data_IF_934635436698
#
_entry.id   IF_934635436698
#
_cell.length_a   1.000
_cell.length_b   1.000
_cell.length_c   1.000
_cell.angle_alpha   90.00
_cell.angle_beta   90.00
_cell.angle_gamma   90.00
#
_symmetry.space_group_name_H-M   'P 1'
#
loop_
_entity.id
_entity.type
_entity.pdbx_description
1 polymer ?
#
# COMPACT_ATOMS: atom_id res chain seq x y z
N UNK A 1 17.49 -2.18 -2.44
CA UNK A 1 15.86 -2.62 -3.64
C UNK A 1 16.06 -1.92 -4.80
N UNK A 2 16.25 -2.60 -5.87
CA UNK A 2 16.85 -2.68 -6.92
C UNK A 2 15.37 -1.59 -7.66
N UNK A 3 15.82 -0.96 -9.01
CA UNK A 3 14.70 0.21 -9.53
C UNK A 3 13.47 -0.71 -9.83
N UNK A 4 13.83 -1.86 -10.52
CA UNK A 4 12.71 -3.15 -10.73
C UNK A 4 11.56 -3.49 -9.67
N UNK A 5 12.39 -3.60 -8.54
CA UNK A 5 11.32 -3.87 -7.88
C UNK A 5 10.54 -2.52 -6.67
N UNK A 6 11.33 -1.73 -7.09
CA UNK A 6 10.59 -0.09 -6.39
C UNK A 6 9.23 0.05 -7.66
N UNK A 7 9.65 -0.44 -9.18
CA UNK A 7 8.47 0.20 -9.81
C UNK A 7 7.48 -1.10 -9.89
N UNK A 8 7.83 -2.09 -9.58
CA UNK A 8 6.92 -3.39 -9.32
C UNK A 8 5.54 -3.00 -8.14
N UNK A 9 6.13 -2.84 -6.66
CA UNK A 9 5.84 -1.83 -5.87
C UNK A 9 4.95 -0.99 -6.15
N UNK A 10 5.37 0.06 -6.74
CA UNK A 10 4.55 1.25 -7.43
C UNK A 10 3.12 0.81 -7.95
N UNK A 11 3.20 -0.01 -8.62
CA UNK A 11 1.62 -0.54 -9.33
C UNK A 11 1.03 -0.87 -8.38
N UNK A 12 1.19 -1.17 -7.13
CA UNK A 12 0.64 -1.54 -5.86
C UNK A 12 -0.49 -0.21 -5.48
N UNK A 13 0.41 0.65 -5.13
CA UNK A 13 0.18 2.00 -4.85
C UNK A 13 -0.36 2.51 -5.64
N UNK A 14 -0.25 2.14 -7.34
CA UNK A 14 -1.08 3.17 -8.29
C UNK A 14 -2.82 2.40 -8.34
N UNK A 15 -2.86 0.75 -8.27
CA UNK A 15 -4.05 -0.09 -8.22
C UNK A 15 -5.11 0.13 -7.12
N UNK A 16 -4.35 0.77 -6.05
CA UNK A 16 -4.98 1.32 -4.30
C UNK A 16 -5.80 2.21 -4.80
N UNK A 17 -4.87 3.41 -5.63
CA UNK A 17 -5.18 4.64 -5.53
C UNK A 17 -6.31 4.66 -6.51
N UNK A 18 -6.27 3.58 -7.84
CA UNK A 18 -7.25 3.89 -8.79
C UNK A 18 -8.41 3.26 -8.18
N UNK A 19 -8.94 2.24 -7.09
CA UNK A 19 -9.77 1.87 -6.52
C UNK A 19 -10.44 2.79 -5.53
N UNK A 20 -9.87 3.89 -4.79
CA UNK A 20 -10.04 4.39 -4.35
C UNK A 20 -10.42 6.19 -4.98
N UNK A 21 -10.30 6.02 -6.19
CA UNK A 21 -10.88 7.26 -6.75
C UNK A 21 -12.02 6.55 -7.76
N UNK A 22 -11.88 5.66 -7.96
CA UNK A 22 -13.47 5.22 -8.82
C UNK A 22 -14.38 5.06 -7.39
N UNK A 23 -14.21 4.75 -6.53
CA UNK A 23 -15.09 4.39 -5.21
C UNK A 23 -15.49 5.80 -4.68
N UNK A 24 -14.52 6.92 -4.31
CA UNK A 24 -15.04 8.28 -3.94
C UNK A 24 -14.97 9.64 -4.81
N UNK A 25 -14.91 8.72 -5.99
CA UNK A 25 -14.64 9.73 -7.82
C UNK A 25 -13.99 11.10 -7.35
N UNK A 26 -13.00 11.42 -6.28
CA UNK A 26 -12.37 12.48 -6.27
C UNK A 26 -11.00 11.93 -5.77
N UNK A 27 -10.06 12.64 -7.24
CA UNK A 27 -8.49 12.28 -6.55
C UNK A 27 -8.15 12.81 -5.37
N UNK A 28 -8.39 14.30 -4.72
CA UNK A 28 -8.07 14.54 -3.17
C UNK A 28 -8.09 13.20 -2.28
N UNK A 29 -9.61 13.09 -2.22
CA UNK A 29 -9.81 12.53 -1.27
C UNK A 29 -8.72 10.71 -1.49
N UNK A 30 -8.55 10.36 -2.35
CA UNK A 30 -8.42 8.89 -2.95
C UNK A 30 -7.05 9.29 -2.69
N UNK A 31 -6.29 10.05 -2.83
CA UNK A 31 -4.60 10.52 -2.43
C UNK A 31 -4.73 10.83 -0.35
N UNK A 32 -5.54 11.06 -0.48
CA UNK A 32 -5.42 11.14 1.31
C UNK A 32 -6.05 9.98 1.69
N UNK A 33 -6.79 9.35 1.79
CA UNK A 33 -6.76 7.82 2.07
C UNK A 33 -5.66 6.86 1.58
N UNK A 34 -4.98 7.09 0.48
CA UNK A 34 -3.48 6.14 0.51
C UNK A 34 -2.67 6.48 1.01
N UNK A 35 -2.44 7.88 1.27
CA UNK A 35 -0.97 9.02 2.13
C UNK A 35 -1.56 7.91 3.58
N UNK A 36 -2.91 8.23 4.09
CA UNK A 36 -3.13 8.20 5.58
C UNK A 36 -3.02 6.54 5.55
N UNK A 37 -3.02 5.81 4.92
CA UNK A 37 -3.09 3.90 4.56
C UNK A 37 -1.58 3.99 4.50
N UNK A 38 -0.93 4.38 4.05
CA UNK A 38 0.29 3.97 3.93
C UNK A 38 1.28 4.79 4.98
N UNK A 39 0.88 5.66 5.41
CA UNK A 39 1.54 6.46 6.93
C UNK A 39 1.21 4.92 7.70
N UNK A 40 0.33 5.02 7.92
CA UNK A 40 -0.19 4.19 9.24
C UNK A 40 0.81 2.28 9.18
N UNK A 41 0.58 2.05 7.85
CA UNK A 41 1.21 0.46 7.56
C UNK A 41 2.31 0.94 8.05
N UNK A 42 3.23 2.13 7.05
CA UNK A 42 4.51 2.13 7.42
C UNK A 42 5.25 2.33 8.49
N UNK A 43 4.17 2.83 9.33
CA UNK A 43 4.77 3.16 10.42
C UNK A 43 4.50 2.07 11.83
N UNK A 44 3.54 1.23 11.33
CA UNK A 44 3.44 -0.31 11.86
C UNK A 44 4.12 -1.09 11.94
N UNK A 45 4.77 -1.25 10.62
CA UNK A 45 6.05 -1.92 10.14
C UNK A 45 7.13 -1.55 10.48
N UNK A 46 7.40 -0.65 10.73
CA UNK A 46 8.84 0.37 11.45
C UNK A 46 8.69 -0.12 13.02
N UNK A 47 7.68 -0.01 13.60
CA UNK A 47 8.23 -0.57 14.49
C UNK A 47 7.81 -2.46 15.31
N UNK A 48 7.06 -3.01 13.91
CA UNK A 48 7.07 -4.44 14.28
C UNK A 48 8.98 -5.10 14.10
N UNK A 49 9.59 -4.42 12.81
CA UNK A 49 10.64 -4.82 12.67
C UNK A 49 11.46 -4.40 13.65
N UNK A 50 11.67 -3.19 14.36
CA UNK A 50 11.89 -2.68 15.58
C UNK A 50 12.10 -3.82 16.72
N UNK A 51 11.02 -4.37 17.24
CA UNK A 51 10.71 -5.60 18.00
C UNK A 51 11.16 -6.40 18.02
N UNK A 52 10.69 -7.58 17.00
CA UNK A 52 10.81 -8.34 16.44
C UNK A 52 11.96 -8.78 15.09
N UNK A 53 12.37 -7.61 14.56
CA UNK A 53 13.69 -7.90 13.17
C UNK A 53 12.99 -8.47 12.19
N UNK A 54 11.38 -8.60 11.66
CA UNK A 54 11.37 -9.08 10.79
C UNK A 54 9.86 -8.18 10.76
N UNK A 55 9.52 -8.06 9.55
CA UNK A 55 8.46 -7.25 8.96
C UNK A 55 6.87 -7.55 9.11
N UNK A 56 6.09 -6.45 9.25
CA UNK A 56 4.54 -7.50 9.03
C UNK A 56 4.52 -8.10 8.03
N UNK A 57 3.94 -9.15 8.61
CA UNK A 57 3.16 -10.51 6.97
C UNK A 57 1.83 -10.14 7.33
N UNK A 58 1.39 -10.84 5.85
CA UNK A 58 -0.18 -10.88 6.07
C UNK A 58 -0.83 -11.01 6.98
N UNK A 59 -0.58 -12.37 7.81
CA UNK A 59 -0.69 -13.85 8.90
C UNK A 59 -0.79 -13.05 10.38
N UNK A 60 -0.13 -11.98 10.29
CA UNK A 60 0.04 -10.38 11.53
C UNK A 60 -1.32 -10.44 11.89
N UNK A 61 -2.20 -9.79 11.04
CA UNK A 61 -3.09 -9.25 10.72
C UNK A 61 -4.30 -9.76 11.96
N UNK A 62 -3.86 -11.39 11.61
CA UNK A 62 -5.15 -12.10 12.26
C UNK A 62 -4.54 -12.10 13.77
N UNK A 63 -3.56 -11.74 13.97
CA UNK A 63 -3.51 -11.39 15.69
C UNK A 63 -3.15 -10.24 16.33
N UNK A 64 -3.99 -9.00 15.51
CA UNK A 64 -3.22 -7.87 15.96
C UNK A 64 -4.54 -7.39 17.17
N UNK A 65 -5.47 -8.60 17.67
CA UNK A 65 -6.05 -8.38 18.69
C UNK A 65 -4.59 -8.51 19.98
N UNK A 66 -4.47 -9.68 19.49
CA UNK A 66 -2.90 -10.18 20.68
C UNK A 66 -1.96 -8.92 20.96
N UNK A 67 -1.69 -8.82 19.27
CA UNK A 67 -0.46 -7.69 19.39
C UNK A 67 -1.07 -6.17 20.26
N UNK A 68 -2.58 -5.64 20.14
CA UNK A 68 -2.47 -5.21 20.96
C UNK A 68 -2.57 -5.04 22.54
N UNK A 69 -3.07 -5.92 22.77
CA UNK A 69 -2.88 -6.29 24.57
C UNK A 69 -1.34 -6.16 24.76
N UNK A 70 -0.44 -6.76 23.86
CA UNK A 70 1.13 -6.82 24.54
C UNK A 70 1.62 -5.27 24.18
N UNK A 71 0.87 -4.35 23.55
CA UNK A 71 1.56 -3.15 23.21
C UNK A 71 1.80 -2.14 24.18
N UNK A 72 1.03 -2.02 25.31
CA UNK A 72 1.46 -1.67 26.64
C UNK A 72 2.65 -2.16 27.71
N UNK A 73 3.31 -3.28 26.76
CA UNK A 73 4.63 -3.54 27.66
C UNK A 73 5.57 -2.69 26.56
N UNK A 74 5.54 -2.39 25.67
CA UNK A 74 6.78 -1.64 24.73
C UNK A 74 6.57 -0.29 25.00
N UNK A 75 8.18 0.15 25.31
CA UNK A 75 8.59 1.87 25.29
C UNK A 75 8.16 2.29 23.36
N UNK A 76 7.11 2.95 22.96
CA UNK A 76 7.75 3.64 21.66
C UNK A 76 7.97 4.63 21.91
N UNK A 77 8.99 4.98 21.18
CA UNK A 77 10.18 6.26 21.44
C UNK A 77 9.83 6.79 19.86
N UNK A 78 9.61 7.86 19.96
CA UNK A 78 9.65 8.74 18.64
C UNK A 78 10.98 9.06 18.24
N UNK A 79 11.82 8.49 17.21
CA UNK A 79 13.22 8.88 16.96
C UNK A 79 12.84 9.80 15.60
N UNK A 80 13.79 10.62 15.50
CA UNK A 80 13.88 11.80 14.19
C UNK A 80 13.80 10.93 13.18
N UNK A 81 13.85 9.38 12.70
CA UNK A 81 13.53 9.39 11.49
C UNK A 81 12.20 9.60 11.33
N UNK A 82 11.24 8.60 12.14
CA UNK A 82 9.77 8.76 12.32
C UNK A 82 9.29 9.99 12.52
N UNK A 83 9.71 11.37 13.02
CA UNK A 83 9.02 12.55 12.81
C UNK A 83 9.30 12.82 11.83
N UNK A 84 10.69 12.82 11.13
CA UNK A 84 10.63 13.28 9.58
C UNK A 84 9.91 12.59 8.19
N UNK A 85 9.45 11.30 8.62
CA UNK A 85 8.50 10.76 7.66
C UNK A 85 7.36 11.23 8.06
N UNK A 86 6.78 11.70 9.37
CA UNK A 86 5.30 11.94 9.82
C UNK A 86 5.55 13.42 8.87
N UNK A 87 6.06 14.27 9.12
CA UNK A 87 6.09 15.51 8.70
C UNK A 87 6.46 15.26 6.75
N UNK A 88 7.28 14.43 5.96
CA UNK A 88 6.85 14.26 4.60
C UNK A 88 5.40 14.07 4.58
N UNK A 89 4.98 13.22 5.01
CA UNK A 89 3.11 12.63 4.70
C UNK A 89 2.13 13.07 4.79
N UNK A 90 2.34 14.36 5.72
CA UNK A 90 1.88 15.69 6.40
C UNK A 90 1.69 16.57 5.17
N UNK A 91 3.58 16.83 4.99
CA UNK A 91 3.55 17.64 3.39
C UNK A 91 2.96 17.49 2.21
N UNK A 92 3.02 15.70 1.63
CA UNK A 92 2.41 15.24 0.64
C UNK A 92 0.64 15.20 1.07
N UNK A 93 0.15 15.44 2.16
CA UNK A 93 -1.34 15.55 2.29
C UNK A 93 -1.86 16.97 1.86
N UNK A 94 -1.14 17.80 2.56
CA UNK A 94 -1.55 19.24 2.58
C UNK A 94 -1.29 19.44 0.47
N UNK A 95 -0.09 19.04 -0.06
CA UNK A 95 -0.01 19.20 -1.35
C UNK A 95 -1.35 18.41 -2.10
N UNK A 96 -1.49 16.98 -1.80
CA UNK A 96 -2.62 16.62 -2.05
C UNK A 96 -4.29 17.43 -2.51
N UNK A 97 -4.11 18.23 -1.14
CA UNK A 97 -5.27 18.66 -1.32
C UNK A 97 -5.57 20.00 -2.28
N UNK A 98 -4.57 20.32 -3.11
CA UNK A 98 -4.21 21.21 -4.22
C UNK A 98 -4.88 20.07 -5.18
N UNK A 99 -4.85 19.11 -5.27
CA UNK A 99 -5.02 18.19 -6.88
C UNK A 99 -6.57 17.85 -6.42
N UNK A 100 -7.39 18.84 -6.95
CA UNK A 100 -8.94 18.93 -6.69
C UNK A 100 -9.40 18.13 -8.06
N UNK A 101 -9.09 16.87 -8.87
CA UNK A 101 -9.62 16.25 -9.85
C UNK A 101 -10.78 15.32 -9.74
N UNK A 102 -12.13 15.84 -10.10
CA UNK A 102 -13.06 14.98 -10.11
C UNK A 102 -13.28 13.85 -11.26
N UNK A 103 -14.16 12.75 -10.88
CA UNK A 103 -14.53 11.96 -12.03
C UNK A 103 -15.74 12.61 -12.44
N UNK A 104 -15.65 12.61 -14.13
CA UNK A 104 -16.58 13.38 -15.03
C UNK A 104 -17.64 12.90 -14.60
N UNK A 105 -18.42 14.40 -14.90
CA UNK A 105 -19.74 14.57 -14.38
C UNK A 105 -20.45 13.52 -15.34
N UNK A 106 -20.80 12.53 -15.55
CA UNK A 106 -21.63 11.51 -16.36
C UNK A 106 -23.19 12.09 -16.05
N UNK A 107 -23.95 12.89 -17.17
CA UNK A 107 -25.22 13.64 -16.88
C UNK A 107 -26.35 12.07 -17.02
N UNK A 108 -25.96 11.65 -15.67
CA UNK A 108 -26.67 10.44 -15.21
C UNK A 108 -27.60 10.46 -13.69
N UNK A 109 -28.63 9.65 -13.21
CA UNK A 109 -28.90 9.68 -12.28
C UNK A 109 -28.45 9.40 -10.98
N UNK A 110 -28.31 9.82 -9.91
CA UNK A 110 -27.09 9.31 -8.88
C UNK A 110 -26.98 8.06 -8.97
N UNK A 111 -27.89 7.13 -8.88
CA UNK A 111 -27.67 5.56 -8.97
C UNK A 111 -27.38 5.36 -10.24
N UNK A 112 -27.25 5.25 -11.47
CA UNK A 112 -26.10 4.66 -12.49
C UNK A 112 -24.75 5.36 -12.29
N UNK A 113 -24.19 6.36 -12.09
CA UNK A 113 -23.25 7.22 -11.43
C UNK A 113 -22.26 6.06 -10.24
N UNK A 114 -23.26 5.66 -9.11
CA UNK A 114 -22.04 4.73 -8.16
C UNK A 114 -22.10 3.14 -9.16
N UNK A 115 -23.55 2.84 -9.96
CA UNK A 115 -23.15 1.54 -10.55
C UNK A 115 -22.19 1.49 -11.82
N UNK A 116 -22.22 2.53 -12.33
CA UNK A 116 -20.81 2.97 -13.34
C UNK A 116 -19.51 2.32 -12.47
N UNK A 117 -19.21 3.12 -11.07
CA UNK A 117 -18.04 3.24 -10.20
C UNK A 117 -17.56 1.91 -9.65
N UNK A 118 -18.90 1.36 -9.04
CA UNK A 118 -19.02 -0.19 -8.85
C UNK A 118 -18.57 -0.89 -9.96
N UNK A 119 -19.37 -0.98 -11.39
CA UNK A 119 -18.57 -1.59 -12.53
C UNK A 119 -17.32 -1.23 -12.05
N UNK A 120 -15.92 0.06 -12.69
CA UNK A 120 -14.74 0.25 -13.21
C UNK A 120 -14.37 -0.38 -11.60
N UNK A 121 -14.90 -0.31 -10.53
CA UNK A 121 -14.08 -1.24 -9.24
C UNK A 121 -14.18 -2.27 -9.42
N UNK A 122 -15.20 -3.44 -9.89
CA UNK A 122 -15.17 -4.90 -10.27
C UNK A 122 -14.10 -4.99 -11.43
N UNK A 123 -14.25 -4.43 -12.81
CA UNK A 123 -13.12 -4.32 -14.12
C UNK A 123 -11.50 -4.11 -13.37
N UNK A 124 -11.63 -3.28 -12.59
CA UNK A 124 -9.76 -3.04 -11.94
C UNK A 124 -9.78 -4.59 -10.81
N UNK A 125 -10.32 -5.23 -10.43
CA UNK A 125 -10.19 -6.89 -10.01
C UNK A 125 -8.94 -7.81 -10.85
N UNK A 126 -9.68 -7.56 -12.29
CA UNK A 126 -8.88 -8.49 -13.54
C UNK A 126 -7.98 -7.75 -13.47
N UNK A 127 -7.01 -6.89 -13.90
CA UNK A 127 -5.78 -6.91 -14.06
C UNK A 127 -5.41 -6.78 -12.87
N UNK A 128 -5.51 -5.97 -11.47
CA UNK A 128 -4.78 -6.65 -10.32
C UNK A 128 -4.67 -8.03 -10.00
N UNK A 129 -5.47 -9.24 -10.23
CA UNK A 129 -5.28 -10.46 -10.17
C UNK A 129 -4.37 -10.75 -11.41
N UNK A 130 -4.19 -10.45 -12.44
CA UNK A 130 -3.29 -10.48 -13.47
C UNK A 130 -2.03 -10.10 -13.49
N UNK A 131 -2.02 -8.98 -12.33
CA UNK A 131 -0.62 -8.40 -11.80
C UNK A 131 -0.14 -9.33 -10.91
N UNK A 132 -0.63 -9.64 -9.97
CA UNK A 132 -0.69 -10.76 -8.99
C UNK A 132 -0.16 -12.11 -9.33
N UNK A 133 -0.39 -12.40 -10.58
CA UNK A 133 -0.35 -13.67 -11.14
C UNK A 133 1.01 -13.74 -11.88
N UNK A 134 1.10 -12.45 -12.83
CA UNK A 134 2.32 -12.34 -13.40
C UNK A 134 3.32 -12.17 -12.57
N UNK A 135 3.36 -11.53 -11.17
CA UNK A 135 4.79 -11.33 -10.12
C UNK A 135 4.89 -12.87 -9.63
N UNK A 136 4.02 -13.35 -9.37
CA UNK A 136 4.42 -15.10 -8.51
C UNK A 136 4.43 -16.36 -10.07
N UNK A 137 4.42 -15.95 -10.74
CA UNK A 137 5.53 -17.02 -12.28
C UNK A 137 7.01 -17.43 -11.53
N UNK A 138 7.05 -18.30 -11.82
CA UNK A 138 8.45 -19.03 -11.45
C UNK A 138 9.41 -18.61 -11.96
N UNK A 139 9.60 -17.48 -13.87
CA UNK A 139 10.44 -16.95 -14.63
C UNK A 139 10.74 -15.40 -14.26
N UNK A 140 9.94 -15.06 -13.14
CA UNK A 140 9.69 -13.37 -13.43
C UNK A 140 10.94 -13.19 -12.76
N UNK A 141 11.66 -14.07 -12.03
CA UNK A 141 12.74 -13.93 -11.29
C UNK A 141 14.54 -13.49 -12.05
N UNK A 142 14.26 -14.38 -13.51
CA UNK A 142 14.91 -14.43 -14.74
C UNK A 142 14.95 -13.01 -15.41
N UNK A 143 14.08 -12.24 -15.41
CA UNK A 143 13.33 -11.24 -16.15
C UNK A 143 13.73 -9.44 -14.87
N UNK A 144 13.76 -10.02 -13.94
CA UNK A 144 13.88 -9.12 -12.74
C UNK A 144 14.84 -9.06 -11.60
N UNK A 145 15.18 -8.11 -11.01
CA UNK A 145 16.06 -8.34 -9.98
C UNK A 145 15.02 -8.66 -8.53
N UNK A 146 14.16 -9.47 -8.55
CA UNK A 146 13.47 -10.12 -7.43
C UNK A 146 13.95 -11.52 -7.31
N UNK A 147 14.44 -11.51 -6.08
CA UNK A 147 14.68 -13.04 -5.28
C UNK A 147 13.77 -13.67 -5.10
N UNK A 148 13.79 -14.77 -5.29
CA UNK A 148 12.50 -15.66 -4.98
C UNK A 148 12.77 -16.98 -4.08
N UNK A 149 14.21 -17.04 -3.92
CA UNK A 149 15.42 -17.84 -3.24
C UNK A 149 15.31 -17.55 -1.81
N UNK A 150 14.98 -16.71 -1.39
CA UNK A 150 15.46 -15.72 -0.21
C UNK A 150 14.22 -16.30 0.85
N UNK A 151 14.37 -17.31 1.92
CA UNK A 151 13.70 -17.50 2.40
C UNK A 151 13.31 -16.88 4.16
N UNK A 152 13.87 -15.94 4.53
CA UNK A 152 13.43 -14.50 5.44
C UNK A 152 13.11 -13.67 4.92
N UNK A 153 11.90 -13.34 5.63
CA UNK A 153 10.77 -11.96 5.42
C UNK A 153 12.06 -11.04 5.31
N UNK A 154 12.87 -11.03 6.00
CA UNK A 154 13.77 -9.46 6.55
C UNK A 154 14.43 -9.40 5.11
N UNK A 155 15.10 -10.17 4.19
CA UNK A 155 16.20 -10.24 3.30
C UNK A 155 14.88 -10.16 2.05
N UNK A 156 13.77 -10.63 2.10
CA UNK A 156 12.52 -10.26 1.10
C UNK A 156 12.22 -8.60 1.20
N UNK A 157 11.74 -8.77 2.25
CA UNK A 157 11.68 -7.31 2.07
C UNK A 157 12.34 -6.50 1.76
N UNK A 158 13.75 -6.42 2.38
CA UNK A 158 14.89 -5.59 1.62
C UNK A 158 15.27 -5.11 0.00
N UNK A 159 14.96 -6.59 -0.39
CA UNK A 159 15.16 -6.77 -1.51
C UNK A 159 14.18 -6.34 -2.74
N UNK A 160 12.81 -7.36 -2.16
CA UNK A 160 11.64 -7.38 -3.02
C UNK A 160 11.13 -5.85 -2.99
N UNK A 161 10.99 -5.46 -1.51
CA UNK A 161 9.80 -4.35 -1.35
C UNK A 161 8.80 -5.16 -0.06
N UNK A 162 7.95 -3.99 -0.34
CA UNK A 162 6.91 -4.16 1.26
C UNK A 162 5.79 -5.61 0.18
N UNK A 163 5.12 -4.96 -0.90
CA UNK A 163 3.95 -5.76 -1.88
C UNK A 163 4.74 -7.21 -2.69
N UNK A 164 5.40 -7.31 -2.99
CA UNK A 164 6.18 -8.49 -3.73
C UNK A 164 6.40 -9.69 -3.29
N UNK A 165 6.93 -9.49 -1.71
CA UNK A 165 7.28 -10.58 -1.22
C UNK A 165 6.63 -11.64 -0.40
N UNK A 166 4.93 -11.33 -0.28
CA UNK A 166 3.93 -12.25 0.25
C UNK A 166 2.92 -12.53 -1.13
#
# INVERSE_FOLDING_TARGET
MEIDAVLLNLVFYYLFFLFFFFVSGSTKISLDILLIFTMIVGLANYFVILFRSSPILPWDLLSVGTAATVANNYTFSITYLVAQLAAGFLGCIILAGKCNLHFPAISAKKTIRGLIRLALCCVLIIPSACYVHFLYQPDIADYTSLDNTLFTPKYMFKTNGFFVPF
#
